data_IF_631929344839
#
_entry.id   IF_631929344839
#
_cell.length_a   1.000
_cell.length_b   1.000
_cell.length_c   1.000
_cell.angle_alpha   90.00
_cell.angle_beta   90.00
_cell.angle_gamma   90.00
#
_symmetry.space_group_name_H-M   'P 1'
#
loop_
_entity.id
_entity.type
_entity.pdbx_description
1 polymer ?
#
# COMPACT_ATOMS: atom_id res chain seq x y z
N UNK A 1 -74.06 8.33 -30.06
CA UNK A 1 -73.35 9.28 -30.55
C UNK A 1 -73.37 10.42 -29.37
N UNK A 2 -72.15 10.52 -28.93
CA UNK A 2 -71.49 11.27 -27.56
C UNK A 2 -70.11 11.31 -27.51
N UNK A 3 -69.32 12.15 -27.57
CA UNK A 3 -67.71 12.33 -28.31
C UNK A 3 -66.99 11.88 -26.79
N UNK A 4 -65.68 11.28 -27.02
CA UNK A 4 -64.65 11.08 -26.17
C UNK A 4 -64.15 12.15 -25.82
N UNK A 5 -63.67 11.87 -24.50
CA UNK A 5 -62.66 13.07 -23.79
C UNK A 5 -61.45 12.51 -24.09
N UNK A 6 -60.51 13.52 -24.47
CA UNK A 6 -58.77 13.58 -24.37
C UNK A 6 -58.37 13.81 -23.33
N UNK A 7 -57.42 13.41 -22.89
CA UNK A 7 -56.21 13.69 -21.88
C UNK A 7 -54.97 13.32 -22.68
N UNK A 8 -53.74 14.44 -22.32
CA UNK A 8 -52.73 14.12 -22.99
C UNK A 8 -51.92 13.27 -21.99
N UNK A 9 -51.39 12.17 -22.65
CA UNK A 9 -50.71 11.20 -22.50
C UNK A 9 -48.81 11.62 -22.20
N UNK A 10 -48.09 11.95 -20.88
CA UNK A 10 -46.83 12.38 -20.61
C UNK A 10 -46.19 10.86 -20.44
N UNK A 11 -45.41 10.24 -21.52
CA UNK A 11 -44.64 9.97 -21.11
C UNK A 11 -43.41 10.58 -21.05
N UNK A 12 -43.12 10.94 -20.08
CA UNK A 12 -41.51 11.23 -19.94
C UNK A 12 -40.64 9.90 -19.15
N UNK A 13 -39.87 9.61 -19.83
CA UNK A 13 -38.88 8.26 -20.04
C UNK A 13 -38.25 8.24 -18.64
N UNK A 14 -38.21 6.89 -18.44
CA UNK A 14 -37.76 6.61 -17.12
C UNK A 14 -36.17 6.31 -17.65
N UNK A 15 -34.94 6.85 -17.43
CA UNK A 15 -33.51 6.54 -18.08
C UNK A 15 -32.87 7.06 -16.58
N UNK A 16 -33.21 6.17 -15.58
CA UNK A 16 -32.30 6.03 -14.36
C UNK A 16 -31.49 4.84 -14.77
N UNK A 17 -29.97 5.67 -14.95
CA UNK A 17 -29.03 4.59 -14.88
C UNK A 17 -28.92 4.12 -13.75
N UNK A 18 -28.60 2.77 -13.32
CA UNK A 18 -28.28 2.21 -12.02
C UNK A 18 -27.37 2.85 -11.75
N UNK A 19 -27.44 3.31 -10.62
CA UNK A 19 -26.08 4.48 -10.24
C UNK A 19 -25.61 3.47 -9.08
N UNK A 20 -24.44 2.84 -9.43
CA UNK A 20 -23.51 2.05 -8.79
C UNK A 20 -23.30 2.88 -7.12
N UNK A 21 -23.77 2.32 -6.37
CA UNK A 21 -23.18 2.83 -5.02
C UNK A 21 -21.72 3.60 -4.85
N UNK A 22 -21.75 4.66 -3.97
CA UNK A 22 -20.70 5.15 -3.99
C UNK A 22 -19.28 4.64 -3.29
N UNK A 23 -18.51 4.73 -3.55
CA UNK A 23 -16.73 3.86 -3.17
C UNK A 23 -16.24 4.77 -1.90
N UNK A 24 -15.76 3.85 -0.70
CA UNK A 24 -15.25 4.52 0.10
C UNK A 24 -14.15 3.97 0.41
N UNK A 25 -13.01 4.49 -0.20
CA UNK A 25 -11.85 3.87 0.26
C UNK A 25 -10.81 3.95 1.64
N UNK A 26 -10.88 2.80 2.27
CA UNK A 26 -10.34 2.87 3.71
C UNK A 26 -8.75 2.04 3.80
N UNK A 27 -8.15 3.42 4.12
CA UNK A 27 -5.93 2.98 4.02
C UNK A 27 -5.91 2.50 5.72
N UNK A 28 -5.14 1.59 5.43
CA UNK A 28 -4.37 1.16 6.67
C UNK A 28 -3.11 2.00 6.96
N UNK A 29 -3.15 3.03 8.03
CA UNK A 29 -2.12 3.87 7.45
C UNK A 29 -1.04 3.55 7.96
N UNK A 30 -0.75 2.96 9.25
CA UNK A 30 1.00 2.15 9.66
C UNK A 30 1.26 1.18 8.76
N UNK A 31 0.15 0.58 7.77
CA UNK A 31 0.82 -0.83 7.06
C UNK A 31 1.11 -0.15 5.94
N UNK A 32 0.58 0.93 5.35
CA UNK A 32 0.89 1.85 4.56
C UNK A 32 2.10 2.41 4.15
N UNK A 33 2.44 3.29 5.23
CA UNK A 33 3.63 3.64 6.12
C UNK A 33 4.91 2.99 6.14
N UNK A 34 4.86 2.01 6.57
CA UNK A 34 5.67 1.00 6.95
C UNK A 34 6.22 0.47 5.61
N UNK A 35 5.39 0.26 4.82
CA UNK A 35 5.69 -0.52 3.47
C UNK A 35 6.21 0.32 2.55
N UNK A 36 5.91 1.95 2.49
CA UNK A 36 6.37 3.20 2.01
C UNK A 36 8.04 3.22 2.13
N UNK A 37 8.03 3.36 3.35
CA UNK A 37 9.44 3.69 4.49
C UNK A 37 10.73 2.79 3.75
N UNK A 38 10.32 1.16 4.64
CA UNK A 38 10.82 0.29 4.03
C UNK A 38 11.58 -0.13 2.63
N UNK A 39 10.22 0.59 1.61
CA UNK A 39 10.79 0.56 0.20
C UNK A 39 11.49 1.28 -0.67
N UNK A 40 11.65 2.69 0.36
CA UNK A 40 12.85 3.60 -0.12
C UNK A 40 13.93 3.44 0.87
N UNK A 41 13.76 3.01 1.75
CA UNK A 41 15.22 2.83 2.63
C UNK A 41 16.05 1.43 1.99
N UNK A 42 15.26 0.95 1.37
CA UNK A 42 16.10 -0.40 0.35
C UNK A 42 16.85 0.31 -0.72
N UNK A 43 16.31 1.52 -1.41
CA UNK A 43 16.45 1.82 -2.29
C UNK A 43 18.56 2.31 -2.54
N UNK A 44 19.17 2.42 -3.19
CA UNK A 44 20.59 2.59 -3.32
C UNK A 44 21.45 3.91 -2.89
N UNK A 45 20.27 4.99 -2.48
CA UNK A 45 20.51 6.18 -2.40
C UNK A 45 20.26 6.42 -0.45
N UNK A 46 20.22 5.28 0.38
CA UNK A 46 19.32 5.65 1.64
C UNK A 46 18.22 6.30 1.55
N UNK A 47 17.72 5.81 2.65
CA UNK A 47 16.35 6.24 3.09
C UNK A 47 15.94 8.03 2.39
N UNK A 48 14.79 8.44 2.02
CA UNK A 48 14.66 9.67 1.35
C UNK A 48 15.12 11.00 3.01
N UNK A 49 15.48 11.82 2.59
CA UNK A 49 15.26 13.53 3.66
C UNK A 49 15.44 14.35 2.48
N UNK A 50 15.13 15.24 3.17
CA UNK A 50 15.16 16.79 3.35
C UNK A 50 17.00 17.69 3.28
N UNK A 51 17.39 18.30 2.40
CA UNK A 51 18.28 19.33 2.79
C UNK A 51 18.52 19.46 4.44
N UNK A 52 17.62 19.69 4.89
CA UNK A 52 17.57 20.14 6.70
C UNK A 52 17.40 18.99 7.64
N UNK A 53 17.74 17.67 6.45
CA UNK A 53 18.00 16.36 7.36
C UNK A 53 16.20 15.83 7.59
N UNK A 54 15.31 16.39 7.69
CA UNK A 54 13.89 15.84 7.85
C UNK A 54 13.64 14.22 6.88
N UNK A 55 13.28 13.39 7.37
CA UNK A 55 12.21 12.01 7.06
C UNK A 55 11.63 12.12 6.25
N UNK A 56 11.72 11.88 4.57
CA UNK A 56 10.30 12.12 3.76
C UNK A 56 9.65 10.99 3.31
N UNK A 57 10.83 9.34 4.00
CA UNK A 57 10.35 8.08 3.21
C UNK A 57 9.10 7.42 3.13
N UNK A 58 8.69 7.34 4.26
CA UNK A 58 7.20 7.10 4.35
C UNK A 58 6.39 8.19 3.66
N UNK A 59 6.26 9.16 4.08
CA UNK A 59 5.14 10.14 3.44
C UNK A 59 5.30 9.99 2.08
N UNK A 60 6.15 10.31 0.69
CA UNK A 60 6.75 10.27 -0.13
C UNK A 60 6.37 9.02 -0.68
N UNK A 61 6.24 7.80 -0.49
CA UNK A 61 5.93 6.46 -0.49
C UNK A 61 4.39 6.40 -0.29
N UNK A 62 3.82 6.66 0.83
CA UNK A 62 2.54 7.01 1.32
C UNK A 62 2.07 7.42 0.02
N UNK A 63 2.23 8.86 -0.38
CA UNK A 63 1.46 9.91 -1.23
C UNK A 63 1.31 8.97 -2.72
N UNK A 64 2.07 8.40 -3.31
CA UNK A 64 2.58 8.15 -4.53
C UNK A 64 1.36 6.55 -4.43
N UNK A 65 1.45 6.02 -3.12
CA UNK A 65 0.93 4.82 -3.25
C UNK A 65 -1.14 5.53 -3.33
N UNK A 66 -1.48 5.88 -2.37
CA UNK A 66 -2.60 7.44 -2.42
C UNK A 66 -3.22 7.05 -3.63
N UNK A 67 -2.15 8.33 -4.64
CA UNK A 67 -2.50 8.61 -5.98
C UNK A 67 -2.51 7.44 -6.86
N UNK A 68 -1.99 6.30 -6.81
CA UNK A 68 -2.65 5.18 -7.20
C UNK A 68 -3.79 4.85 -7.54
N UNK A 69 -4.07 4.64 -6.21
CA UNK A 69 -5.02 4.52 -5.44
C UNK A 69 -6.38 4.69 -5.97
N UNK A 70 -6.08 6.19 -6.15
CA UNK A 70 -7.24 7.12 -6.28
C UNK A 70 -7.31 7.00 -7.78
N UNK A 71 -6.39 7.28 -8.18
CA UNK A 71 -6.39 6.99 -9.90
C UNK A 71 -6.62 5.76 -10.48
N UNK A 72 -6.90 4.59 -9.66
CA UNK A 72 -7.25 3.54 -10.39
C UNK A 72 -8.59 2.97 -10.06
N UNK A 73 -9.11 3.25 -8.72
CA UNK A 73 -9.99 3.17 -8.25
C UNK A 73 -11.46 4.10 -8.30
N UNK A 74 -11.04 5.33 -8.78
CA UNK A 74 -11.73 6.29 -8.90
C UNK A 74 -12.83 6.33 -7.31
N UNK A 75 -12.64 6.50 -6.35
CA UNK A 75 -13.47 6.82 -4.94
C UNK A 75 -14.02 8.13 -5.00
N UNK A 76 -15.09 8.10 -4.30
CA UNK A 76 -15.76 9.81 -4.04
C UNK A 76 -15.22 9.98 -2.76
N UNK A 77 -14.75 9.15 -1.69
CA UNK A 77 -14.31 8.91 -0.17
C UNK A 77 -13.02 7.98 -0.15
N UNK A 78 -12.43 8.76 0.74
CA UNK A 78 -10.92 8.39 1.20
C UNK A 78 -11.06 8.65 3.01
N UNK A 79 -10.46 7.46 3.86
CA UNK A 79 -10.06 7.63 5.14
C UNK A 79 -9.14 7.12 5.85
N UNK A 80 -8.17 7.57 6.10
CA UNK A 80 -6.95 6.43 6.71
C UNK A 80 -6.83 6.41 8.34
N UNK A 81 -6.40 5.66 8.66
CA UNK A 81 -6.84 4.47 9.83
C UNK A 81 -5.29 4.37 10.61
N UNK A 82 -5.11 4.92 11.90
CA UNK A 82 -3.41 5.07 12.45
C UNK A 82 -4.28 4.55 13.67
N UNK A 83 -2.72 3.92 14.44
CA UNK A 83 -3.12 3.54 15.56
C UNK A 83 -2.45 4.55 16.49
N UNK A 84 -2.40 4.04 17.82
CA UNK A 84 -2.14 5.22 18.78
C UNK A 84 -1.02 4.47 20.00
N UNK A 85 -0.35 5.30 20.64
CA UNK A 85 -0.02 4.48 21.96
C UNK A 85 -0.06 4.01 23.07
N UNK A 86 -1.20 3.97 22.75
CA UNK A 86 -2.16 3.71 24.47
C UNK A 86 -2.33 1.77 24.12
N UNK A 87 -2.32 1.07 24.75
CA UNK A 87 -2.38 0.12 25.07
C UNK A 87 -3.44 -0.25 24.45
N UNK A 88 -4.03 -1.60 23.77
CA UNK A 88 -5.06 -1.99 23.17
C UNK A 88 -5.55 -3.02 24.04
N UNK A 89 -7.32 -3.21 24.00
CA UNK A 89 -7.78 -4.19 24.66
C UNK A 89 -7.14 -5.67 24.76
N UNK A 90 -6.02 -5.94 23.97
CA UNK A 90 -5.47 -6.89 23.40
C UNK A 90 -4.40 -7.23 24.68
N UNK A 91 -3.35 -5.87 24.48
CA UNK A 91 -2.36 -5.59 25.30
C UNK A 91 -2.88 -5.80 26.27
N UNK A 92 -4.31 -5.50 26.98
CA UNK A 92 -4.63 -5.65 28.48
C UNK A 92 -4.85 -7.18 28.57
N UNK A 93 -5.41 -8.30 27.76
CA UNK A 93 -5.75 -9.05 28.17
C UNK A 93 -4.43 -10.86 27.85
N UNK A 94 -3.28 -9.91 26.61
CA UNK A 94 -1.86 -10.62 27.09
C UNK A 94 -0.75 -9.91 27.02
N UNK A 95 0.22 -9.50 28.01
CA UNK A 95 1.01 -9.41 27.26
C UNK A 95 1.96 -9.98 26.46
N UNK A 96 1.76 -11.07 26.14
CA UNK A 96 2.90 -11.18 25.14
C UNK A 96 3.01 -11.21 23.55
N UNK A 97 1.31 -10.04 23.46
CA UNK A 97 0.99 -9.82 22.56
C UNK A 97 1.87 -8.87 21.45
N UNK A 98 1.98 -9.10 20.52
CA UNK A 98 2.70 -7.99 19.85
C UNK A 98 4.45 -7.83 20.55
N UNK A 99 4.54 -8.47 21.42
CA UNK A 99 6.04 -8.41 22.24
C UNK A 99 7.35 -8.66 21.53
N UNK A 100 7.42 -9.40 20.11
CA UNK A 100 8.18 -9.85 19.68
C UNK A 100 8.43 -8.74 18.84
N UNK A 101 7.73 -7.40 18.32
CA UNK A 101 7.66 -6.63 17.21
C UNK A 101 9.20 -5.90 17.42
N UNK A 102 9.67 -5.68 16.44
CA UNK A 102 11.01 -4.71 16.12
C UNK A 102 10.45 -2.95 16.55
N UNK A 103 11.44 -2.45 17.37
CA UNK A 103 11.01 -1.14 17.33
C UNK A 103 11.17 -0.52 16.27
N UNK A 104 10.25 0.31 16.26
CA UNK A 104 9.96 1.89 15.19
C UNK A 104 11.24 2.04 15.29
N UNK A 105 11.93 2.64 13.52
CA UNK A 105 12.80 3.17 13.43
C UNK A 105 12.50 4.70 13.68
N UNK A 106 13.75 5.33 14.49
CA UNK A 106 14.06 6.85 15.03
C UNK A 106 13.31 7.24 14.24
N UNK A 107 13.88 7.19 13.02
CA UNK A 107 13.57 8.16 11.42
C UNK A 107 11.79 8.27 10.69
N UNK A 108 10.93 7.27 11.50
CA UNK A 108 9.73 7.00 10.90
C UNK A 108 8.60 7.95 11.52
N UNK A 109 8.88 7.68 12.88
CA UNK A 109 8.21 8.49 13.97
C UNK A 109 7.82 9.87 13.81
N UNK A 110 8.85 10.95 13.31
CA UNK A 110 8.66 11.90 12.93
C UNK A 110 8.22 12.46 11.03
N UNK A 111 8.55 11.38 10.46
CA UNK A 111 7.69 11.37 9.10
C UNK A 111 6.41 10.98 8.86
N UNK A 112 6.20 9.72 10.00
CA UNK A 112 4.51 9.52 10.11
C UNK A 112 3.97 10.95 10.62
N UNK A 113 4.52 11.93 11.67
CA UNK A 113 3.57 13.17 12.10
C UNK A 113 3.75 13.96 11.06
N UNK A 114 4.53 14.20 9.96
CA UNK A 114 4.83 14.89 8.61
C UNK A 114 3.84 14.65 7.95
N UNK A 115 3.63 13.27 7.60
CA UNK A 115 1.93 12.19 7.31
C UNK A 115 0.97 12.88 7.53
N UNK A 116 0.37 12.71 8.90
CA UNK A 116 -0.55 13.25 9.08
C UNK A 116 -1.05 14.53 8.77
N UNK A 117 0.34 15.50 8.85
CA UNK A 117 -0.25 16.67 8.41
C UNK A 117 -0.46 17.05 7.12
N UNK A 118 0.58 16.30 6.00
CA UNK A 118 0.20 16.40 4.77
C UNK A 118 -1.12 15.90 4.68
N UNK A 119 -1.95 14.76 5.49
CA UNK A 119 -2.96 14.43 5.24
C UNK A 119 -4.40 15.55 5.25
N UNK A 120 -4.33 15.81 6.41
CA UNK A 120 -4.99 17.15 6.76
C UNK A 120 -5.16 18.60 5.58
N UNK A 121 -3.72 18.53 5.65
CA UNK A 121 -4.22 19.45 4.52
C UNK A 121 -4.70 19.30 3.03
N UNK A 122 -4.29 17.96 2.65
CA UNK A 122 -5.19 17.23 1.78
C UNK A 122 -6.74 17.39 1.93
N UNK A 123 -7.21 17.46 3.38
CA UNK A 123 -8.31 17.24 3.35
C UNK A 123 -9.05 15.88 3.27
N UNK A 124 -8.00 14.81 3.62
CA UNK A 124 -8.11 13.19 4.05
C UNK A 124 -8.32 12.96 5.55
N UNK A 125 -9.34 12.69 5.80
CA UNK A 125 -9.81 12.79 7.80
C UNK A 125 -8.63 11.85 7.91
N UNK A 126 -8.05 11.53 8.86
CA UNK A 126 -7.25 11.07 9.88
C UNK A 126 -8.56 10.16 11.20
N UNK A 127 -8.22 9.07 10.93
CA UNK A 127 -8.98 8.04 12.10
C UNK A 127 -8.31 7.63 13.14
N UNK A 128 -8.24 7.93 14.85
CA UNK A 128 -7.55 7.06 15.64
C UNK A 128 -8.93 6.94 16.55
N UNK A 129 -8.24 6.09 17.54
CA UNK A 129 -9.53 5.70 18.83
C UNK A 129 -8.60 5.09 19.81
N UNK A 130 -8.24 5.52 20.94
CA UNK A 130 -7.64 4.96 21.93
C UNK A 130 -7.76 4.04 22.46
N UNK A 131 -6.91 2.94 22.33
CA UNK A 131 -7.41 1.43 23.32
C UNK A 131 -7.64 0.06 22.21
N UNK A 132 -7.94 0.77 20.56
CA UNK A 132 -8.08 0.21 19.35
C UNK A 132 -6.90 0.27 18.90
N UNK A 133 -6.48 -0.28 17.78
CA UNK A 133 -5.55 -0.45 16.39
C UNK A 133 -6.29 -0.31 15.39
N UNK A 134 -5.55 0.43 14.65
CA UNK A 134 -6.06 0.90 12.87
C UNK A 134 -6.86 -0.25 12.29
N UNK A 135 -6.53 -1.39 12.58
CA UNK A 135 -7.40 -2.63 12.11
C UNK A 135 -8.97 -2.52 12.52
N UNK A 136 -9.31 -2.64 13.79
CA UNK A 136 -10.55 -2.36 14.32
C UNK A 136 -10.90 -1.17 14.12
N UNK A 137 -10.40 0.06 13.73
CA UNK A 137 -10.69 1.36 13.03
C UNK A 137 -11.09 0.75 11.81
N UNK A 138 -10.93 0.57 10.82
CA UNK A 138 -11.36 -0.17 9.89
C UNK A 138 -12.19 -1.09 9.83
N UNK A 139 -12.48 -1.72 10.89
CA UNK A 139 -13.63 -2.81 10.89
C UNK A 139 -14.91 -1.95 10.99
N UNK A 140 -14.49 -0.85 12.12
CA UNK A 140 -15.94 -0.66 12.57
C UNK A 140 -16.28 1.04 11.40
N UNK A 141 -15.20 1.49 10.67
CA UNK A 141 -15.86 2.02 9.66
C UNK A 141 -16.22 1.71 8.28
N UNK A 142 -15.54 0.12 8.14
CA UNK A 142 -16.21 -0.54 6.60
C UNK A 142 -17.38 -0.80 7.17
N UNK A 143 -17.89 -1.76 8.29
CA UNK A 143 -18.95 -2.29 8.71
C UNK A 143 -20.32 -0.69 8.56
N UNK A 144 -19.74 0.65 9.44
CA UNK A 144 -20.54 1.68 9.56
C UNK A 144 -20.88 2.22 7.56
N UNK A 145 -19.70 2.48 7.04
CA UNK A 145 -19.82 2.80 5.51
C UNK A 145 -21.12 1.74 4.89
N UNK A 146 -20.73 0.46 4.49
CA UNK A 146 -21.31 -0.73 4.29
C UNK A 146 -23.04 -0.33 4.26
N UNK A 147 -23.41 0.18 5.81
CA UNK A 147 -24.61 0.34 6.20
C UNK A 147 -25.29 1.13 5.78
N UNK A 148 -24.54 2.59 5.61
CA UNK A 148 -24.82 3.31 4.58
C UNK A 148 -25.22 3.87 3.20
N UNK A 149 -24.69 2.42 2.67
CA UNK A 149 -25.20 2.12 1.23
C UNK A 149 -23.64 2.46 0.39
N UNK A 150 -22.62 2.57 1.01
CA UNK A 150 -21.04 2.38 0.17
C UNK A 150 -20.35 1.44 0.11
N UNK A 151 -19.92 1.13 -1.42
CA UNK A 151 -19.27 -0.07 -1.35
C UNK A 151 -17.90 0.47 -0.69
N UNK A 152 -17.00 -0.73 -0.04
CA UNK A 152 -15.48 0.07 0.76
C UNK A 152 -14.48 -1.33 0.19
N UNK A 153 -13.60 -0.88 -0.05
CA UNK A 153 -12.30 -1.56 -0.59
C UNK A 153 -11.79 -0.96 0.65
N UNK A 154 -10.64 -2.06 1.10
CA UNK A 154 -9.50 -1.74 2.32
C UNK A 154 -8.01 -1.95 1.77
N UNK A 155 -7.75 -0.66 1.80
CA UNK A 155 -6.17 -0.93 1.36
C UNK A 155 -4.98 -1.04 2.35
N UNK A 156 -4.22 -2.29 2.32
CA UNK A 156 -3.74 -3.08 3.25
C UNK A 156 -2.55 -4.12 3.02
N UNK A 157 -1.68 -4.09 3.41
CA UNK A 157 -0.49 -4.71 3.56
C UNK A 157 -1.09 -6.44 4.56
N UNK A 158 -1.67 -6.24 5.59
CA UNK A 158 -2.21 -7.02 6.26
C UNK A 158 -3.27 -8.03 6.01
N UNK A 159 -3.20 -9.37 6.09
CA UNK A 159 -3.96 -10.28 5.93
C UNK A 159 -5.03 -10.62 7.14
N UNK A 160 -4.80 -9.87 8.07
CA UNK A 160 -6.04 -10.02 8.90
C UNK A 160 -7.07 -9.29 8.46
N UNK A 161 -7.19 -8.50 7.93
CA UNK A 161 -8.31 -7.22 7.37
C UNK A 161 -8.82 -8.28 6.36
N UNK A 162 -8.67 -9.45 5.84
CA UNK A 162 -9.42 -10.67 5.48
C UNK A 162 -10.59 -11.10 6.14
N UNK A 163 -10.85 -10.93 6.87
CA UNK A 163 -11.68 -11.15 7.92
C UNK A 163 -13.05 -10.55 7.55
N UNK A 164 -12.74 -9.19 6.80
CA UNK A 164 -13.44 -8.05 6.82
C UNK A 164 -14.32 -8.55 5.19
N UNK A 165 -13.73 -9.29 4.61
CA UNK A 165 -14.21 -9.15 3.49
C UNK A 165 -15.46 -10.16 3.08
N UNK A 166 -16.89 -9.34 2.85
CA UNK A 166 -18.03 -9.23 2.71
C UNK A 166 -18.93 -9.07 1.81
N UNK A 167 -19.37 -9.98 0.57
CA UNK A 167 -19.38 -9.91 -0.11
C UNK A 167 -21.39 -9.09 -0.16
N UNK A 168 -22.16 -9.41 0.66
CA UNK A 168 -23.27 -9.06 0.98
C UNK A 168 -23.33 -7.50 1.40
N UNK A 169 -22.14 -7.36 2.48
CA UNK A 169 -21.80 -5.76 2.28
C UNK A 169 -20.93 -5.11 1.26
N UNK A 170 -20.72 -5.50 0.24
CA UNK A 170 -19.85 -5.04 -0.74
C UNK A 170 -18.16 -4.46 0.02
N UNK A 171 -17.91 -5.36 0.70
CA UNK A 171 -15.74 -5.03 1.55
C UNK A 171 -15.26 -5.73 0.85
N UNK A 172 -14.35 -4.80 0.36
CA UNK A 172 -13.25 -5.91 -0.17
C UNK A 172 -12.11 -5.86 0.25
N UNK A 173 -11.04 -6.14 -0.22
CA UNK A 173 -9.63 -5.94 0.07
C UNK A 173 -8.84 -5.39 -1.10
N UNK A 174 -7.58 -4.14 -0.91
CA UNK A 174 -7.30 -4.16 -1.87
C UNK A 174 -5.24 -4.54 -1.11
N UNK A 175 -5.03 -5.85 -1.46
CA UNK A 175 -4.03 -6.23 -0.69
C UNK A 175 -2.28 -5.80 -1.35
N UNK A 176 -1.52 -5.55 -0.75
CA UNK A 176 -0.39 -4.99 -1.08
C UNK A 176 0.85 -5.80 -0.65
N UNK A 177 0.95 -6.92 -1.76
CA UNK A 177 1.77 -8.10 -1.72
C UNK A 177 3.40 -7.23 -2.04
N UNK A 178 4.02 -8.04 -1.18
CA UNK A 178 5.87 -7.83 -1.01
C UNK A 178 6.26 -7.86 -2.13
N UNK A 179 5.68 -9.01 -3.70
CA UNK A 179 6.36 -9.56 -4.76
C UNK A 179 6.14 -7.99 -5.58
N UNK A 180 4.92 -7.43 -5.58
CA UNK A 180 4.84 -5.99 -6.36
C UNK A 180 6.08 -4.87 -6.39
N UNK A 181 7.23 -4.75 -5.97
CA UNK A 181 8.13 -3.87 -5.91
C UNK A 181 9.61 -4.38 -6.88
N UNK A 182 8.84 -5.87 -7.45
CA UNK A 182 10.09 -5.93 -8.44
C UNK A 182 10.32 -5.22 -10.13
N UNK A 183 9.73 -4.15 -10.01
CA UNK A 183 9.77 -3.46 -11.24
C UNK A 183 9.79 -1.92 -11.01
N UNK A 184 10.43 -1.30 -10.38
CA UNK A 184 10.57 -0.03 -9.92
C UNK A 184 9.31 0.52 -9.68
N UNK A 185 8.08 0.37 -10.36
CA UNK A 185 6.59 0.44 -9.84
C UNK A 185 6.43 0.25 -8.38
N UNK A 186 5.91 1.37 -8.03
CA UNK A 186 5.32 1.45 -6.63
C UNK A 186 3.79 0.41 -6.48
N UNK A 187 3.99 -0.69 -5.69
CA UNK A 187 3.34 -1.63 -5.89
C UNK A 187 1.50 -1.80 -6.65
N UNK A 188 0.88 -2.26 -7.48
CA UNK A 188 0.16 -2.24 -7.79
C UNK A 188 -0.99 -3.43 -7.06
N UNK A 189 -1.87 -2.90 -5.98
CA UNK A 189 -2.48 -3.43 -5.21
C UNK A 189 -3.80 -4.33 -5.86
N UNK A 190 -3.76 -5.67 -5.50
CA UNK A 190 -4.49 -6.80 -5.78
C UNK A 190 -6.14 -6.40 -5.18
N UNK A 191 -7.19 -6.70 -5.72
CA UNK A 191 -8.37 -6.77 -5.12
C UNK A 191 -8.42 -7.77 -4.42
N UNK A 192 -8.79 -7.89 -3.34
CA UNK A 192 -9.43 -9.89 -2.55
C UNK A 192 -10.71 -10.12 -2.43
N UNK A 193 -11.61 -10.44 -3.15
CA UNK A 193 -12.83 -10.87 -3.00
C UNK A 193 -12.90 -12.62 -1.92
N UNK A 194 -13.82 -12.90 -1.77
CA UNK A 194 -14.09 -14.02 -0.97
C UNK A 194 -13.23 -15.70 -2.24
N UNK A 195 -12.94 -14.95 -3.04
CA UNK A 195 -12.75 -16.30 -3.98
C UNK A 195 -11.38 -16.11 -4.04
N UNK A 196 -10.81 -14.87 -3.87
CA UNK A 196 -9.17 -14.81 -4.14
C UNK A 196 -8.66 -15.28 -2.48
N UNK A 197 -9.43 -14.84 -1.24
CA UNK A 197 -8.82 -15.57 -0.17
C UNK A 197 -9.22 -16.70 0.17
N UNK A 198 -10.17 -17.57 -0.43
CA UNK A 198 -10.24 -19.16 -0.87
C UNK A 198 -9.15 -19.52 -1.40
N UNK A 199 -8.84 -19.30 -2.86
CA UNK A 199 -7.37 -19.70 -3.45
C UNK A 199 -5.92 -19.52 -2.61
N UNK A 200 -5.62 -18.37 -2.26
CA UNK A 200 -4.67 -18.18 -1.27
C UNK A 200 -4.61 -19.03 0.28
N UNK A 201 -5.45 -18.84 0.96
CA UNK A 201 -5.58 -19.10 2.27
C UNK A 201 -6.49 -20.84 2.72
N UNK A 202 -6.75 -21.20 1.57
CA UNK A 202 -7.61 -22.19 1.45
C UNK A 202 -9.33 -22.61 2.20
N UNK A 203 -9.22 -21.13 2.70
CA UNK A 203 -10.59 -20.85 3.80
C UNK A 203 -10.77 -20.05 3.36
N UNK A 204 -12.21 -19.45 3.50
CA UNK A 204 -13.29 -18.14 3.65
C UNK A 204 -13.47 -17.38 4.50
N UNK A 205 -13.43 -16.09 4.11
CA UNK A 205 -13.21 -14.84 4.80
C UNK A 205 -13.66 -15.06 6.67
N UNK A 206 -14.90 -15.33 6.65
CA UNK A 206 -15.11 -15.83 8.17
C UNK A 206 -14.89 -16.73 8.95
N UNK A 207 -13.64 -17.94 8.27
CA UNK A 207 -13.14 -18.85 8.88
C UNK A 207 -11.33 -17.93 9.22
N UNK A 208 -11.00 -16.96 8.73
CA UNK A 208 -9.51 -16.19 9.11
C UNK A 208 -9.30 -15.90 10.27
N UNK A 209 -10.21 -15.49 11.09
CA UNK A 209 -10.47 -16.00 12.87
C UNK A 209 -10.04 -17.44 13.47
N UNK A 210 -10.48 -17.97 13.45
CA UNK A 210 -10.34 -19.57 13.57
C UNK A 210 -9.62 -19.81 13.12
N UNK A 211 -8.89 -19.67 11.82
CA UNK A 211 -7.90 -19.80 11.19
C UNK A 211 -6.49 -19.55 12.04
N UNK A 212 -6.19 -18.50 12.35
CA UNK A 212 -5.52 -17.94 13.33
C UNK A 212 -5.65 -18.56 14.69
N UNK A 213 -6.53 -18.41 15.51
CA UNK A 213 -7.10 -19.35 16.16
C UNK A 213 -6.21 -21.02 16.50
N UNK A 214 -6.14 -21.71 15.55
CA UNK A 214 -5.53 -22.80 15.59
C UNK A 214 -4.20 -22.51 14.54
N UNK A 215 -3.69 -22.26 14.12
CA UNK A 215 -1.61 -21.80 13.55
C UNK A 215 -1.52 -21.07 14.12
N UNK A 216 -1.77 -20.12 14.63
CA UNK A 216 -1.31 -18.98 15.70
C UNK A 216 -0.81 -17.64 14.50
N UNK A 217 -0.01 -16.92 15.32
CA UNK A 217 0.37 -15.87 14.16
C UNK A 217 1.95 -15.29 14.78
N UNK A 218 3.12 -15.51 14.11
CA UNK A 218 4.57 -15.20 14.89
C UNK A 218 4.23 -13.56 14.56
N UNK A 219 3.91 -12.73 13.89
CA UNK A 219 4.20 -11.55 13.51
C UNK A 219 3.52 -11.37 15.03
N UNK A 220 2.54 -11.30 15.10
CA UNK A 220 1.65 -11.01 16.30
C UNK A 220 1.59 -11.76 17.54
N UNK A 221 2.87 -12.65 17.95
CA UNK A 221 2.95 -13.71 19.08
C UNK A 221 1.59 -14.34 19.23
N UNK A 222 0.63 -14.70 18.42
CA UNK A 222 -0.53 -15.51 18.64
C UNK A 222 -0.42 -16.67 19.38
N UNK A 223 -0.45 -17.40 19.68
CA UNK A 223 0.30 -19.12 20.13
C UNK A 223 0.27 -20.34 19.45
N UNK A 224 -1.51 -19.93 18.76
CA UNK A 224 -2.55 -21.09 18.40
C UNK A 224 -2.49 -22.05 19.04
N UNK A 225 -3.21 -23.36 18.78
CA UNK A 225 -2.73 -24.79 19.14
C UNK A 225 -1.63 -25.19 19.09
N UNK A 226 -0.62 -25.76 19.74
CA UNK A 226 0.73 -26.16 19.51
C UNK A 226 0.72 -27.39 18.61
N UNK A 227 1.64 -27.70 17.58
CA UNK A 227 1.60 -28.30 16.87
C UNK A 227 0.47 -29.01 15.82
N UNK A 228 -0.31 -27.52 15.86
CA UNK A 228 -1.16 -27.62 14.87
C UNK A 228 -0.88 -26.46 13.79
N UNK A 229 -0.25 -26.44 12.18
CA UNK A 229 0.15 -25.29 11.28
C UNK A 229 -0.60 -25.31 10.44
N UNK A 230 -0.92 -24.40 9.29
CA UNK A 230 -1.81 -23.90 8.67
C UNK A 230 -1.97 -24.76 7.90
N UNK A 231 -2.05 -26.40 7.42
CA UNK A 231 -2.22 -27.46 6.49
C UNK A 231 -3.16 -27.78 7.33
N UNK A 232 -3.18 -28.36 8.81
CA UNK A 232 -4.05 -28.78 9.69
C UNK A 232 -5.38 -27.76 9.79
N UNK A 233 -5.36 -26.53 10.17
CA UNK A 233 -6.15 -25.67 10.09
C UNK A 233 -6.75 -25.44 9.35
N UNK A 234 -6.55 -25.36 8.12
CA UNK A 234 -7.18 -25.28 6.60
C UNK A 234 -8.20 -26.94 6.64
N UNK A 235 -7.31 -27.78 6.67
CA UNK A 235 -8.53 -29.26 6.81
C UNK A 235 -9.17 -29.43 7.63
N UNK A 236 -9.01 -28.57 8.56
CA UNK A 236 -10.08 -28.78 10.20
C UNK A 236 -11.18 -28.06 9.92
N UNK A 237 -10.84 -26.60 9.32
CA UNK A 237 -12.14 -25.73 8.58
C UNK A 237 -12.64 -25.79 7.87
N UNK A 238 -12.15 -26.78 6.64
CA UNK A 238 -13.02 -27.31 5.25
C UNK A 238 -13.44 -28.47 5.95
N UNK A 239 -13.32 -29.11 6.96
CA UNK A 239 -14.10 -30.48 7.14
C UNK A 239 -15.29 -29.86 8.13
N UNK A 240 -15.42 -28.84 9.57
CA UNK A 240 -15.96 -28.32 9.96
C UNK A 240 -16.91 -27.33 10.10
N UNK A 241 -16.03 -26.50 9.92
CA UNK A 241 -16.79 -25.05 9.25
C UNK A 241 -15.82 -24.19 10.34
N UNK A 242 -16.20 -24.18 11.56
CA UNK A 242 -15.86 -23.13 12.67
C UNK A 242 -14.82 -23.44 14.03
N UNK A 243 -14.00 -22.95 14.69
CA UNK A 243 -13.34 -23.68 15.56
C UNK A 243 -14.28 -23.90 16.48
N UNK A 244 -15.52 -23.69 17.03
CA UNK A 244 -16.78 -24.03 17.43
C UNK A 244 -17.05 -25.45 17.47
N UNK A 245 -17.30 -25.63 16.08
CA UNK A 245 -17.94 -27.09 15.16
C UNK A 245 -16.47 -28.01 15.92
N UNK A 246 -15.23 -28.05 15.65
CA UNK A 246 -14.12 -28.27 15.30
C UNK A 246 -14.65 -29.29 16.93
N UNK A 247 -14.56 -28.07 17.90
CA UNK A 247 -14.33 -28.46 19.32
C UNK A 247 -15.85 -29.51 20.09
N UNK A 248 -16.61 -29.46 18.92
CA UNK A 248 -18.37 -29.36 19.02
C UNK A 248 -18.32 -31.22 18.61
N UNK A 249 -17.45 -31.50 17.55
CA UNK A 249 -17.08 -32.93 16.83
C UNK A 249 -15.62 -33.45 17.51
N UNK A 250 -15.12 -33.35 18.27
CA UNK A 250 -13.79 -33.46 18.97
C UNK A 250 -13.68 -34.77 18.84
N UNK A 251 -14.86 -35.74 18.86
CA UNK A 251 -14.78 -36.64 19.01
C UNK A 251 -14.38 -37.81 17.88
N UNK A 252 -15.04 -37.21 16.86
CA UNK A 252 -15.04 -37.31 15.27
C UNK A 252 -13.32 -37.31 14.78
N UNK A 253 -12.50 -36.75 15.27
CA UNK A 253 -11.11 -35.98 15.43
C UNK A 253 -10.07 -37.14 15.87
N UNK A 254 -9.06 -37.66 15.24
CA UNK A 254 -8.52 -39.21 15.27
C UNK A 254 -6.99 -38.87 15.33
N UNK A 255 -6.72 -39.47 16.23
CA UNK A 255 -5.08 -39.35 16.43
C UNK A 255 -4.52 -38.41 17.54
N UNK A 256 -3.35 -37.64 16.95
CA UNK A 256 -2.60 -36.51 17.39
C UNK A 256 -3.21 -35.53 17.37
N UNK A 257 -3.50 -35.41 16.26
CA UNK A 257 -4.30 -33.56 16.58
C UNK A 257 -5.93 -33.56 17.49
N UNK A 258 -6.50 -34.64 17.87
CA UNK A 258 -7.41 -34.60 18.66
C UNK A 258 -6.62 -34.38 19.88
N UNK A 259 -5.69 -34.80 20.59
CA UNK A 259 -5.23 -34.60 21.75
C UNK A 259 -4.36 -33.13 21.85
N UNK A 260 -3.70 -32.78 20.92
CA UNK A 260 -3.40 -30.79 20.89
C UNK A 260 -4.34 -30.33 21.08
N UNK A 261 -5.49 -30.44 20.06
CA UNK A 261 -7.03 -29.82 20.51
C UNK A 261 -7.63 -30.27 22.10
N UNK A 262 -7.49 -31.02 22.33
CA UNK A 262 -7.74 -31.42 23.46
C UNK A 262 -6.66 -30.27 24.79
N UNK A 263 -5.70 -30.50 24.69
CA UNK A 263 -4.97 -29.44 25.31
C UNK A 263 -4.93 -28.02 25.25
N UNK A 264 -4.80 -28.02 24.14
CA UNK A 264 -4.89 -26.48 23.76
C UNK A 264 -6.56 -25.68 23.56
N UNK A 265 -7.06 -26.05 23.76
CA UNK A 265 -8.16 -25.89 23.93
C UNK A 265 -8.58 -24.52 24.48
N UNK A 266 -7.88 -23.61 25.43
CA UNK A 266 -7.61 -22.33 26.27
C UNK A 266 -7.28 -21.45 24.94
N UNK A 267 -5.61 -21.89 24.64
CA UNK A 267 -5.29 -21.22 23.86
C UNK A 267 -5.68 -21.20 22.64
N UNK A 268 -6.89 -22.11 21.86
CA UNK A 268 -7.01 -21.72 20.84
C UNK A 268 -8.20 -20.46 21.19
N UNK A 269 -8.96 -20.57 21.79
CA UNK A 269 -10.13 -19.39 22.72
C UNK A 269 -9.38 -17.76 22.69
N UNK A 270 -8.00 -17.92 23.16
CA UNK A 270 -7.25 -16.89 23.62
C UNK A 270 -6.57 -16.64 22.42
N UNK A 271 -6.31 -17.07 21.20
CA UNK A 271 -6.22 -17.03 20.13
C UNK A 271 -6.86 -16.23 18.98
N UNK A 272 -8.25 -16.98 19.12
CA UNK A 272 -9.42 -16.63 18.41
C UNK A 272 -9.69 -15.15 19.24
N UNK A 273 -9.88 -14.71 20.35
CA UNK A 273 -9.73 -13.51 21.13
C UNK A 273 -8.65 -12.43 21.02
N UNK A 274 -7.35 -12.51 20.55
CA UNK A 274 -6.62 -11.80 19.75
C UNK A 274 -6.62 -11.88 18.75
N UNK A 275 -6.76 -12.40 17.52
CA UNK A 275 -7.16 -12.26 16.49
C UNK A 275 -8.62 -11.71 15.90
N UNK A 276 -9.67 -11.47 16.51
CA UNK A 276 -10.62 -11.10 16.30
C UNK A 276 -10.69 -9.35 16.43
N UNK A 277 -10.99 -8.55 15.23
CA UNK A 277 -11.10 -7.35 15.29
C UNK A 277 -12.35 -7.11 15.54
N UNK A 278 -12.42 -5.57 16.39
CA UNK A 278 -13.49 -5.05 17.06
C UNK A 278 -14.09 -4.47 16.16
N UNK A 279 -15.39 -4.36 16.14
CA UNK A 279 -16.26 -3.32 15.24
C UNK A 279 -17.27 -2.07 15.51
N UNK A 280 -16.89 -1.76 17.04
CA UNK A 280 -17.45 -0.73 17.62
C UNK A 280 -16.32 0.10 18.36
N UNK A 281 -15.11 0.26 17.40
CA UNK A 281 -14.79 1.67 18.44
C UNK A 281 -14.77 2.73 18.45
N UNK A 282 -14.79 3.76 19.54
CA UNK A 282 -15.83 4.75 19.57
C UNK A 282 -14.92 5.82 18.46
N UNK A 283 -15.15 6.11 17.36
CA UNK A 283 -14.47 6.55 16.34
C UNK A 283 -15.30 8.48 16.10
N UNK A 284 -14.62 9.08 15.66
CA UNK A 284 -15.60 10.23 15.47
C UNK A 284 -15.89 10.27 14.11
N UNK A 285 -16.67 9.68 13.43
CA UNK A 285 -16.11 10.03 11.20
C UNK A 285 -17.67 10.15 10.84
N UNK A 286 -17.52 10.97 10.08
CA UNK A 286 -18.61 11.43 9.19
C UNK A 286 -18.42 11.45 8.08
N UNK A 287 -18.91 10.39 6.88
CA UNK A 287 -18.73 10.59 5.54
C UNK A 287 -18.70 11.33 4.68
N UNK A 288 -19.70 12.55 5.30
CA UNK A 288 -19.46 13.71 4.28
C UNK A 288 -18.13 14.47 4.67
N UNK A 289 -17.35 14.10 5.35
CA UNK A 289 -15.76 14.78 5.60
C UNK A 289 -14.86 13.40 4.98
N UNK A 290 -15.39 12.90 4.93
CA UNK A 290 -13.99 11.66 3.75
C UNK A 290 -14.52 12.03 2.34
N UNK A 291 -15.28 12.66 1.59
CA UNK A 291 -15.54 13.05 0.47
C UNK A 291 -14.07 14.09 -0.24
N UNK A 292 -13.91 13.08 -1.32
CA UNK A 292 -12.65 13.83 -2.14
C UNK A 292 -13.35 14.91 -2.71
N UNK A 293 -13.19 16.51 -2.39
CA UNK A 293 -13.70 17.86 -2.78
C UNK A 293 -12.31 19.11 -2.85
N UNK A 294 -11.35 18.31 -2.78
CA UNK A 294 -9.79 19.23 -3.39
C UNK A 294 -9.53 19.72 -1.99
N UNK A 295 -8.32 20.00 -2.14
CA UNK A 295 -7.56 20.65 -0.92
C UNK A 295 -7.38 22.33 -0.65
N UNK A 296 -7.65 22.93 0.27
CA UNK A 296 -6.78 24.89 0.30
C UNK A 296 -5.42 24.62 -0.70
N UNK A 297 -4.48 25.24 -1.41
CA UNK A 297 -3.30 24.95 -2.37
C UNK A 297 -2.50 26.36 -1.41
N UNK A 298 -2.93 27.16 -0.63
CA UNK A 298 -1.98 28.02 0.41
C UNK A 298 -1.98 26.94 1.48
N UNK A 299 -2.65 26.12 2.20
CA UNK A 299 -2.21 24.96 3.18
C UNK A 299 -1.00 24.39 2.58
N UNK A 300 -1.54 23.84 1.42
CA UNK A 300 -0.86 22.53 1.34
C UNK A 300 0.46 22.43 0.84
N UNK A 301 0.77 23.82 -0.25
CA UNK A 301 1.92 24.24 -0.85
C UNK A 301 3.11 24.27 0.33
N UNK A 302 2.96 25.29 1.39
CA UNK A 302 4.44 25.71 2.20
C UNK A 302 4.55 23.93 2.73
N UNK A 303 3.71 23.08 2.98
CA UNK A 303 4.23 21.62 3.64
C UNK A 303 4.65 20.69 2.70
N UNK A 304 4.46 20.80 1.30
CA UNK A 304 5.14 20.32 0.47
C UNK A 304 6.40 20.86 -0.17
N UNK A 305 6.53 21.94 0.22
CA UNK A 305 7.89 22.82 0.18
C UNK A 305 8.94 22.92 1.29
N UNK A 306 8.04 22.63 2.51
CA UNK A 306 9.17 21.82 3.78
C UNK A 306 9.29 20.61 3.92
N UNK A 307 8.62 19.52 2.87
CA UNK A 307 9.33 18.34 2.72
C UNK A 307 10.20 18.16 1.54
N UNK A 308 10.18 19.53 0.57
CA UNK A 308 11.53 18.96 -0.64
C UNK A 308 10.47 18.04 -1.74
N UNK A 309 9.20 18.02 -1.73
CA UNK A 309 8.54 17.08 -2.56
C UNK A 309 7.79 17.49 -3.78
N UNK A 310 9.11 18.42 -4.78
CA UNK A 310 9.19 19.57 -5.69
C UNK A 310 7.79 19.05 -6.86
N UNK A 311 8.17 17.34 -7.28
CA UNK A 311 7.44 16.56 -8.25
C UNK A 311 6.21 16.54 -7.74
N UNK A 312 5.34 16.99 -6.72
CA UNK A 312 4.04 17.09 -6.12
C UNK A 312 3.73 18.55 -6.12
N UNK A 313 4.53 19.26 -6.20
CA UNK A 313 4.16 21.00 -6.27
C UNK A 313 4.07 21.35 -7.74
N UNK A 314 5.21 20.45 -8.46
CA UNK A 314 5.05 21.25 -10.17
C UNK A 314 3.87 20.49 -10.64
N UNK A 315 2.93 19.46 -9.69
CA UNK A 315 1.84 18.64 -10.21
C UNK A 315 0.56 19.29 -9.69
N UNK A 316 0.76 20.46 -8.66
CA UNK A 316 -0.56 20.80 -7.72
C UNK A 316 -2.18 21.00 -8.53
N UNK A 317 -1.59 21.15 -9.53
CA UNK A 317 -3.80 21.63 -10.43
C UNK A 317 -4.02 20.20 -10.70
N UNK A 318 -3.08 18.82 -11.23
CA UNK A 318 -3.76 17.60 -10.84
C UNK A 318 -3.85 17.44 -10.07
N UNK A 319 -3.23 17.31 -8.62
CA UNK A 319 -3.38 17.06 -7.28
C UNK A 319 -5.05 17.33 -6.88
N UNK A 320 -5.36 19.04 -7.32
CA UNK A 320 -6.40 19.41 -6.88
C UNK A 320 -7.50 18.55 -7.54
N UNK A 321 -7.31 17.87 -8.79
CA UNK A 321 -8.29 16.66 -9.72
C UNK A 321 -8.46 15.89 -8.96
N UNK A 322 -7.05 15.58 -8.92
CA UNK A 322 -7.44 14.00 -8.11
C UNK A 322 -8.06 13.93 -6.83
N UNK A 323 -8.09 14.57 -6.34
CA UNK A 323 -8.88 14.82 -5.38
C UNK A 323 -10.17 15.31 -4.89
N UNK A 324 -10.61 15.38 -6.00
CA UNK A 324 -12.07 15.73 -6.36
C UNK A 324 -12.46 17.44 -6.72
N UNK A 325 -11.43 18.32 -6.48
CA UNK A 325 -11.50 19.66 -6.61
C UNK A 325 -11.15 20.32 -7.98
N UNK A 326 -11.75 21.71 -8.01
CA UNK A 326 -11.71 22.25 -9.11
C UNK A 326 -10.40 23.43 -9.57
N UNK A 327 -9.55 23.57 -9.97
CA UNK A 327 -8.71 24.28 -10.55
C UNK A 327 -9.09 25.97 -10.72
N UNK A 328 -8.70 26.48 -10.02
CA UNK A 328 -8.66 27.92 -10.23
C UNK A 328 -8.17 28.54 -11.40
N UNK A 329 -8.29 28.01 -12.56
CA UNK A 329 -7.95 28.68 -13.86
C UNK A 329 -8.76 28.47 -14.84
N UNK A 330 -9.44 29.48 -15.54
CA UNK A 330 -10.68 29.62 -16.39
C UNK A 330 -11.20 28.70 -17.69
N UNK A 331 -12.46 28.71 -17.73
CA UNK A 331 -13.07 28.36 -19.44
C UNK A 331 -13.06 27.11 -19.44
N UNK A 332 -13.94 26.47 -19.42
CA UNK A 332 -14.17 25.24 -20.58
C UNK A 332 -12.57 24.65 -21.51
N UNK A 333 -11.83 23.66 -20.64
CA UNK A 333 -10.90 22.39 -20.95
C UNK A 333 -12.02 21.66 -20.71
N UNK A 334 -12.68 20.63 -21.73
CA UNK A 334 -12.76 19.21 -21.55
C UNK A 334 -11.35 18.19 -21.57
N UNK A 335 -11.11 18.29 -20.21
CA UNK A 335 -9.75 17.49 -20.30
C UNK A 335 -10.60 16.46 -20.20
N UNK A 336 -10.72 15.33 -21.76
CA UNK A 336 -10.95 14.09 -21.37
C UNK A 336 -9.79 12.96 -20.86
N UNK A 337 -10.52 12.00 -19.78
CA UNK A 337 -10.18 10.90 -19.55
C UNK A 337 -9.07 10.74 -18.84
N UNK A 338 -9.53 10.08 -17.50
CA UNK A 338 -8.78 9.30 -16.52
C UNK A 338 -7.59 8.40 -17.36
N UNK A 339 -7.11 8.18 -18.53
CA UNK A 339 -6.31 7.39 -19.37
C UNK A 339 -5.38 8.53 -19.51
N UNK A 340 -5.10 9.42 -18.80
CA UNK A 340 -3.83 10.69 -18.70
C UNK A 340 -3.20 10.21 -17.56
N UNK A 341 -3.73 9.50 -16.23
CA UNK A 341 -3.29 9.59 -15.03
C UNK A 341 -2.70 8.09 -15.29
N UNK A 342 -3.02 7.03 -15.74
CA UNK A 342 -2.35 5.99 -15.98
C UNK A 342 -0.90 6.08 -17.00
N UNK A 343 -1.01 6.99 -18.04
CA UNK A 343 0.69 7.88 -18.08
C UNK A 343 1.06 8.57 -17.52
N UNK A 344 0.39 9.38 -16.78
CA UNK A 344 1.11 10.30 -15.58
C UNK A 344 1.44 9.49 -14.48
N UNK A 345 1.07 8.29 -13.79
CA UNK A 345 1.26 8.07 -13.12
C UNK A 345 2.19 6.72 -13.67
N UNK A 346 2.47 6.15 -14.54
CA UNK A 346 3.63 5.46 -15.23
C UNK A 346 4.52 6.34 -15.66
N UNK A 347 4.99 7.29 -15.16
CA UNK A 347 5.95 8.99 -15.07
C UNK A 347 6.91 8.09 -14.19
N UNK A 348 6.09 7.49 -12.97
CA UNK A 348 7.12 6.77 -12.01
C UNK A 348 7.62 5.92 -11.50
N UNK A 349 7.98 5.09 -13.21
CA UNK A 349 8.82 4.04 -12.99
C UNK A 349 10.00 4.17 -13.58
N UNK A 350 11.14 3.00 -13.62
CA UNK A 350 12.27 2.21 -13.56
C UNK A 350 12.05 2.96 -15.11
N UNK A 351 10.99 2.81 -16.07
CA UNK A 351 11.39 3.31 -17.49
C UNK A 351 11.69 4.54 -17.96
N UNK A 352 11.14 5.64 -16.99
CA UNK A 352 11.27 6.99 -17.45
C UNK A 352 12.84 7.43 -16.79
N UNK A 353 12.98 7.02 -15.78
CA UNK A 353 14.68 6.98 -15.42
C UNK A 353 15.24 6.29 -16.72
N UNK A 354 15.36 5.09 -17.20
CA UNK A 354 15.80 5.08 -18.75
C UNK A 354 15.33 6.24 -20.10
N UNK A 355 14.02 6.29 -19.94
CA UNK A 355 13.51 7.44 -21.05
C UNK A 355 14.32 8.87 -20.64
N UNK A 356 14.73 9.12 -20.09
CA UNK A 356 15.00 10.66 -19.20
C UNK A 356 16.72 10.18 -19.44
N UNK A 357 17.47 9.30 -19.17
CA UNK A 357 18.72 8.63 -20.60
C UNK A 357 18.57 8.84 -21.90
N UNK A 358 17.23 8.69 -22.29
CA UNK A 358 17.08 8.50 -23.71
C UNK A 358 16.73 9.96 -23.92
N UNK A 359 15.97 10.52 -23.13
CA UNK A 359 15.85 12.45 -23.65
C UNK A 359 17.34 13.21 -23.40
N UNK A 360 18.04 12.61 -22.75
CA UNK A 360 19.35 13.31 -22.49
C UNK A 360 20.49 12.53 -23.50
N UNK A 361 19.77 12.19 -24.65
CA UNK A 361 20.39 11.28 -25.69
C UNK A 361 20.06 12.28 -26.93
N UNK A 362 19.70 13.93 -26.00
CA UNK A 362 20.20 14.82 -27.52
C UNK A 362 21.34 15.57 -27.24
N UNK A 363 22.84 15.11 -27.60
CA UNK A 363 24.05 15.03 -27.05
C UNK A 363 24.39 14.71 -25.77
N UNK A 364 24.84 13.26 -25.39
CA UNK A 364 26.30 13.54 -24.80
C UNK A 364 26.94 13.79 -24.89
N UNK A 365 27.64 14.41 -24.40
CA UNK A 365 29.19 15.28 -25.15
C UNK A 365 30.44 14.30 -25.47
N UNK A 366 30.16 13.14 -25.00
CA UNK A 366 30.89 12.00 -25.42
C UNK A 366 30.86 10.85 -26.08
N UNK A 367 31.93 10.22 -26.88
CA UNK A 367 31.49 9.12 -27.97
C UNK A 367 32.71 7.63 -27.29
N UNK A 368 31.07 7.20 -26.91
CA UNK A 368 31.38 6.11 -26.40
C UNK A 368 31.90 4.72 -27.33
N UNK A 369 33.27 4.24 -27.15
CA UNK A 369 33.79 3.16 -28.07
C UNK A 369 33.91 1.84 -26.94
N UNK A 370 33.09 0.91 -27.89
CA UNK A 370 33.67 -0.51 -27.36
C UNK A 370 34.62 -1.24 -27.57
N UNK A 371 35.46 -1.47 -26.48
CA UNK A 371 37.05 -2.31 -26.82
C UNK A 371 36.84 -3.87 -26.50
N UNK A 372 36.64 -5.14 -27.38
CA UNK A 372 36.32 -6.06 -27.42
C UNK A 372 37.28 -6.83 -28.12
N UNK A 373 38.30 -6.54 -28.80
CA UNK A 373 39.47 -7.03 -29.27
C UNK A 373 40.45 -6.80 -28.69
N UNK A 374 41.92 -7.60 -28.97
CA UNK A 374 43.32 -7.18 -27.92
C UNK A 374 43.66 -5.91 -29.43
N UNK A 375 43.16 -5.79 -30.32
CA UNK A 375 44.15 -4.74 -31.27
C UNK A 375 43.12 -3.58 -30.81
N UNK A 376 41.83 -3.63 -30.86
CA UNK A 376 41.16 -2.29 -29.97
C UNK A 376 41.73 -1.86 -28.96
N UNK A 377 42.13 -2.72 -27.74
CA UNK A 377 42.65 -2.21 -26.69
C UNK A 377 44.15 -1.66 -26.52
N UNK A 378 45.08 -2.37 -27.49
CA UNK A 378 46.38 -1.93 -28.07
C UNK A 378 46.04 -0.38 -28.86
N UNK A 379 45.29 -0.15 -29.27
CA UNK A 379 45.09 1.11 -29.80
C UNK A 379 44.19 2.29 -28.40
N UNK A 380 43.44 1.62 -28.15
CA UNK A 380 43.37 2.47 -26.83
C UNK A 380 44.49 3.12 -25.39
N UNK A 381 45.33 2.32 -25.55
CA UNK A 381 46.50 1.84 -24.67
C UNK A 381 47.13 3.35 -25.28
N UNK A 382 47.36 3.38 -26.26
CA UNK A 382 48.69 4.32 -27.74
C UNK A 382 47.77 5.43 -26.89
N UNK A 383 46.47 5.75 -27.06
CA UNK A 383 45.85 7.12 -26.53
C UNK A 383 45.95 7.38 -24.90
N UNK A 384 45.26 6.49 -24.10
CA UNK A 384 45.68 6.82 -23.19
C UNK A 384 46.93 7.26 -22.33
N UNK A 385 48.14 6.84 -23.10
CA UNK A 385 49.49 7.25 -22.78
C UNK A 385 49.77 8.57 -22.88
N UNK A 386 49.19 9.11 -24.15
CA UNK A 386 48.86 10.67 -24.47
C UNK A 386 48.32 11.62 -23.49
N UNK A 387 47.89 11.18 -22.29
CA UNK A 387 46.49 11.84 -21.61
C UNK A 387 47.40 12.14 -19.97
N UNK A 388 48.47 12.66 -19.92
CA UNK A 388 49.36 13.36 -19.15
C UNK A 388 48.80 14.28 -17.86
N UNK A 389 47.90 15.28 -18.18
CA UNK A 389 47.44 16.36 -17.76
C UNK A 389 46.75 16.15 -16.71
N UNK A 390 47.72 16.18 -15.25
CA UNK A 390 46.66 16.16 -13.85
C UNK A 390 45.55 17.00 -13.91
N UNK A 391 45.14 17.90 -14.85
CA UNK A 391 44.25 18.68 -14.78
C UNK A 391 42.54 18.19 -15.21
N UNK A 392 43.13 17.07 -16.28
CA UNK A 392 42.08 16.25 -17.20
C UNK A 392 42.42 14.78 -17.02
N UNK A 393 42.04 14.45 -15.63
CA UNK A 393 42.84 12.77 -15.30
C UNK A 393 41.54 11.94 -16.13
N UNK A 394 42.32 11.10 -16.65
CA UNK A 394 41.39 9.40 -16.78
C UNK A 394 40.74 9.10 -15.92
N UNK A 395 39.26 9.19 -15.94
CA UNK A 395 38.51 7.96 -14.93
C UNK A 395 38.43 6.88 -15.01
N UNK A 396 38.51 5.47 -14.33
CA UNK A 396 38.15 4.40 -14.64
C UNK A 396 37.24 3.84 -13.21
N UNK A 397 36.75 2.87 -14.39
CA UNK A 397 35.21 2.48 -13.38
C UNK A 397 35.65 0.55 -13.72
N UNK A 398 34.77 0.15 -12.63
CA UNK A 398 35.42 -1.99 -12.96
C UNK A 398 34.04 -2.18 -12.14
N UNK A 399 33.81 -2.95 -13.47
CA UNK A 399 32.56 -3.88 -12.98
C UNK A 399 33.15 -5.30 -12.34
N UNK A 400 32.38 -5.72 -11.09
CA UNK A 400 32.54 -7.17 -10.50
C UNK A 400 31.42 -7.59 -9.99
N UNK A 401 31.74 -8.96 -9.95
CA UNK A 401 30.57 -10.25 -9.84
C UNK A 401 29.98 -10.12 -8.29
N UNK A 402 30.92 -9.21 -7.43
CA UNK A 402 30.05 -9.16 -6.20
C UNK A 402 30.50 -7.68 -5.44
N UNK A 403 29.26 -7.27 -4.59
CA UNK A 403 29.42 -6.22 -3.81
C UNK A 403 30.52 -6.68 -2.84
N UNK A 404 31.26 -7.50 -2.02
CA UNK A 404 31.92 -7.81 -1.85
C UNK A 404 33.86 -7.81 -2.05
N UNK A 405 34.08 -6.95 -1.32
CA UNK A 405 35.58 -6.30 -2.65
C UNK A 405 36.73 -7.97 -1.98
N UNK A 406 36.31 -8.74 -0.94
CA UNK A 406 37.03 -9.87 -0.93
C UNK A 406 36.90 -11.04 -1.67
N UNK A 407 35.44 -11.02 -2.23
CA UNK A 407 35.14 -12.16 -3.27
C UNK A 407 34.41 -11.88 -4.52
N UNK A 408 35.33 -10.37 -5.03
CA UNK A 408 35.32 -10.07 -6.05
C UNK A 408 35.85 -10.27 -7.17
N UNK A 409 35.70 -10.90 -8.31
CA UNK A 409 36.17 -10.73 -9.23
C UNK A 409 36.03 -10.06 -10.63
N UNK A 410 37.14 -9.19 -11.22
CA UNK A 410 36.45 -8.41 -12.15
C UNK A 410 35.94 -8.69 -13.60
N UNK A 411 34.79 -8.37 -13.89
CA UNK A 411 34.39 -8.34 -15.33
C UNK A 411 34.68 -7.78 -16.11
N UNK A 412 34.55 -6.76 -15.84
CA UNK A 412 34.85 -5.57 -17.06
C UNK A 412 35.69 -4.27 -16.82
N UNK A 413 36.11 -3.29 -17.22
CA UNK A 413 36.62 -2.21 -17.24
C UNK A 413 35.93 -1.24 -17.62
N UNK A 414 35.62 0.40 -17.07
CA UNK A 414 35.06 1.50 -17.93
C UNK A 414 36.44 2.43 -18.20
N UNK A 415 36.53 2.87 -19.11
CA UNK A 415 37.25 4.36 -18.90
C UNK A 415 36.75 5.56 -19.76
N UNK A 416 37.05 6.49 -19.12
CA UNK A 416 36.81 7.83 -19.67
C UNK A 416 37.79 8.95 -20.01
N UNK A 417 38.01 9.74 -21.01
CA UNK A 417 39.53 10.31 -21.01
C UNK A 417 38.87 11.83 -22.04
N UNK A 418 39.90 12.71 -21.79
CA UNK A 418 39.25 13.80 -22.74
C UNK A 418 40.44 13.40 -24.03
N UNK A 419 39.92 13.91 -25.04
CA UNK A 419 40.02 13.71 -26.22
C UNK A 419 41.72 15.06 -26.37
#
# INVERSE_FOLDING_TARGET
>A
MLPSNSSPNTQTAANALPTTAPLLILVDGHSLAFRSYYALIKSREGGLRTTTGIPTSACFGFLKSLLEVIGSEQPQSIAVAFDTKEPTFRHQADDGYKANRQETPEDFIPDVENLQLLLAALRVPVVTSAGYEADDILATLAAYASHQGYRVKILTGDRDLFQLIDPQKEITVLYMSGASFKRGSVASATEFSSQEVKNKLGISPSQVVDYKALCGDKSDNIPGVKGIGDKTAVKLLNEYGSLDDIYASLERVKGAVKKKLEVGKQDAYKSRYLAQLAFDAPVNFDLETSKLQGFDTEILKPLLQKLEFQSFLDKIEQLQHVFGGRAQTDEQTEVHSWDTLDETLSFWNASETEAFQQQASTKLPFQAQIIDTPAKLNQLVKQLEKCTDSAFPVAWDTETTSLTPRDAQLVGIGCCWQL
#
